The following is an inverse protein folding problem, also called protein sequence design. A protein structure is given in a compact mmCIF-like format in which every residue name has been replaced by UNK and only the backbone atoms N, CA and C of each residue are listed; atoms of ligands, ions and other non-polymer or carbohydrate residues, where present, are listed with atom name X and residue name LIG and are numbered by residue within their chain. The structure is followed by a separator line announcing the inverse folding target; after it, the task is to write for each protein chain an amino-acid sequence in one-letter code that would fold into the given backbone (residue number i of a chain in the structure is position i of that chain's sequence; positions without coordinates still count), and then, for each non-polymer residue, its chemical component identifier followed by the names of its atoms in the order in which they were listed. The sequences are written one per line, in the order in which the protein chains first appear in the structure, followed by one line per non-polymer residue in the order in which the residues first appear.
data_IF_409822648878
#
_entry.id   IF_409822648878
#
_cell.length_a   1.000
_cell.length_b   1.000
_cell.length_c   1.000
_cell.angle_alpha   90.00
_cell.angle_beta   90.00
_cell.angle_gamma   90.00
#
_symmetry.space_group_name_H-M   'P 1'
#
loop_
_entity.id
_entity.type
_entity.pdbx_description
1 polymer ?
#
# COMPACT_ATOMS: atom_id res chain seq x y z
N UNK A 1 17.13 15.27 3.02
CA UNK A 1 16.28 14.78 3.93
C UNK A 1 15.23 14.01 2.46
N UNK A 2 15.23 14.08 1.61
CA UNK A 2 14.14 13.13 0.31
C UNK A 2 15.02 12.08 0.13
N UNK A 3 16.34 12.09 0.07
CA UNK A 3 17.16 11.05 -0.60
C UNK A 3 17.31 10.00 0.00
N UNK A 4 17.64 10.01 1.64
CA UNK A 4 17.70 9.05 2.68
C UNK A 4 16.24 8.14 2.65
N UNK A 5 14.86 8.96 3.02
CA UNK A 5 13.97 8.09 2.74
C UNK A 5 13.72 7.28 1.59
N UNK A 6 13.90 8.02 0.45
CA UNK A 6 14.09 6.88 -1.00
C UNK A 6 15.10 5.75 -0.86
N UNK A 7 15.97 6.20 -0.49
CA UNK A 7 16.95 4.82 -0.38
C UNK A 7 16.44 4.21 1.40
N UNK A 8 15.97 4.47 1.70
CA UNK A 8 15.13 3.81 2.97
C UNK A 8 14.17 2.70 2.29
N UNK A 9 13.51 2.91 1.38
CA UNK A 9 12.37 2.49 0.80
C UNK A 9 12.69 1.42 0.31
N UNK A 10 13.84 1.98 -0.58
CA UNK A 10 14.32 0.96 -1.88
C UNK A 10 15.08 -0.27 -1.11
N UNK A 11 15.81 0.06 -0.27
CA UNK A 11 15.93 -1.35 0.59
C UNK A 11 14.67 -2.07 1.16
N UNK A 12 13.46 -1.25 1.98
CA UNK A 12 12.46 -2.32 2.35
C UNK A 12 12.32 -3.11 1.11
N UNK A 13 11.84 -2.07 -0.12
CA UNK A 13 11.41 -3.21 -1.06
C UNK A 13 12.22 -4.34 -1.37
N UNK A 14 13.53 -4.00 -1.38
CA UNK A 14 14.38 -5.07 -1.71
C UNK A 14 14.25 -6.21 -0.26
N UNK A 15 14.20 -5.48 0.72
CA UNK A 15 14.07 -6.77 1.85
C UNK A 15 12.97 -7.74 1.94
N UNK A 16 11.79 -6.98 1.04
CA UNK A 16 10.45 -7.58 1.08
C UNK A 16 10.58 -8.59 -0.39
N UNK A 17 11.38 -8.41 -1.13
CA UNK A 17 11.30 -9.18 -2.46
C UNK A 17 12.46 -10.12 -2.08
N UNK A 18 13.09 -10.25 -1.33
CA UNK A 18 14.16 -11.26 -0.92
C UNK A 18 13.61 -12.42 0.15
N UNK A 19 12.74 -11.39 1.17
CA UNK A 19 11.88 -12.76 2.46
C UNK A 19 10.84 -13.58 1.06
N UNK A 20 10.52 -13.33 0.13
CA UNK A 20 9.50 -13.84 -0.48
C UNK A 20 10.31 -14.44 -1.95
N UNK A 21 11.36 -14.64 -1.81
CA UNK A 21 12.23 -15.57 -2.77
C UNK A 21 12.22 -15.14 -4.14
N UNK A 22 11.85 -13.47 -4.24
CA UNK A 22 11.70 -13.24 -5.31
C UNK A 22 13.12 -12.32 -6.23
N UNK A 23 14.32 -12.59 -5.49
CA UNK A 23 15.11 -12.47 -6.02
C UNK A 23 15.67 -12.48 -7.20
N UNK A 24 15.29 -13.52 -7.74
CA UNK A 24 15.11 -13.92 -9.38
C UNK A 24 14.91 -12.66 -10.15
N UNK A 25 13.39 -11.66 -10.03
CA UNK A 25 13.07 -10.64 -10.15
C UNK A 25 14.00 -9.55 -10.54
N UNK A 26 14.92 -9.13 -9.54
CA UNK A 26 15.70 -8.29 -9.05
C UNK A 26 16.56 -8.60 -9.78
N UNK A 27 17.48 -9.54 -10.40
CA UNK A 27 18.32 -9.83 -10.88
C UNK A 27 17.74 -9.47 -12.54
N UNK A 28 16.89 -9.86 -13.14
CA UNK A 28 16.48 -9.51 -14.20
C UNK A 28 16.33 -8.50 -14.28
N UNK A 29 15.68 -7.20 -13.45
CA UNK A 29 15.88 -6.01 -13.10
C UNK A 29 18.07 -5.39 -13.47
N UNK A 30 18.12 -5.15 -14.57
CA UNK A 30 19.82 -5.09 -14.38
C UNK A 30 20.24 -3.60 -13.39
N UNK A 31 19.06 -2.67 -13.38
CA UNK A 31 19.22 -1.73 -12.50
C UNK A 31 19.46 -1.95 -11.07
N UNK A 32 19.05 -2.87 -10.78
CA UNK A 32 18.94 -3.45 -9.32
C UNK A 32 20.00 -3.99 -8.81
N UNK A 33 21.06 -4.80 -9.76
CA UNK A 33 22.36 -5.48 -9.51
C UNK A 33 23.23 -4.85 -8.74
N UNK A 34 23.49 -3.82 -8.25
CA UNK A 34 24.07 -3.42 -7.03
C UNK A 34 24.04 -3.58 -5.66
N UNK A 35 22.59 -3.22 -5.87
CA UNK A 35 21.82 -3.92 -4.53
C UNK A 35 21.61 -5.67 -4.17
N UNK A 36 22.43 -6.34 -4.83
CA UNK A 36 22.87 -7.79 -4.79
C UNK A 36 23.66 -8.13 -3.53
N UNK A 37 24.69 -7.23 -3.12
CA UNK A 37 25.71 -7.49 -1.59
C UNK A 37 24.43 -7.26 -0.43
N UNK A 38 23.54 -6.93 -0.46
CA UNK A 38 22.57 -6.90 0.87
C UNK A 38 21.53 -7.92 0.43
N UNK A 39 21.61 -8.79 -0.66
CA UNK A 39 20.84 -9.97 -0.06
C UNK A 39 21.37 -11.43 0.77
N UNK A 40 22.60 -10.89 0.67
CA UNK A 40 22.95 -11.67 1.93
C UNK A 40 22.60 -11.84 3.72
N UNK A 41 22.16 -10.51 3.68
CA UNK A 41 21.88 -9.99 5.07
C UNK A 41 20.74 -9.57 5.51
N UNK A 42 19.80 -10.45 4.56
CA UNK A 42 18.30 -10.95 5.09
C UNK A 42 18.08 -12.14 4.91
N UNK A 43 17.51 -12.96 5.88
CA UNK A 43 17.06 -14.54 6.16
C UNK A 43 15.69 -14.30 5.23
N UNK A 44 15.63 -15.34 4.39
CA UNK A 44 14.77 -16.12 3.36
C UNK A 44 13.20 -16.27 4.16
N UNK A 45 12.34 -16.04 4.00
CA UNK A 45 11.35 -16.75 4.77
C UNK A 45 11.11 -18.06 4.16
N UNK A 46 10.27 -19.24 4.54
CA UNK A 46 10.48 -20.42 4.91
C UNK A 46 9.03 -20.66 3.46
N UNK A 47 8.25 -19.54 3.03
CA UNK A 47 7.69 -19.51 1.92
C UNK A 47 8.01 -19.86 0.72
N UNK A 48 9.38 -20.55 0.21
CA UNK A 48 9.62 -20.80 -0.87
C UNK A 48 8.90 -21.54 -1.91
N UNK A 49 8.28 -22.45 -0.96
CA UNK A 49 7.13 -23.43 -1.63
C UNK A 49 6.16 -23.04 -2.42
N UNK A 50 5.64 -22.11 -1.98
CA UNK A 50 3.92 -21.43 -2.44
C UNK A 50 4.60 -21.00 -4.44
N UNK A 51 3.64 -21.18 -4.59
CA UNK A 51 3.37 -20.43 -6.25
C UNK A 51 4.23 -19.22 -6.60
N UNK A 52 4.90 -19.20 -7.53
CA UNK A 52 5.32 -17.52 -8.05
C UNK A 52 4.51 -16.62 -7.94
N UNK A 53 3.35 -16.66 -8.38
CA UNK A 53 2.27 -15.91 -8.18
C UNK A 53 1.78 -15.85 -6.67
N UNK A 54 1.68 -16.09 -6.12
CA UNK A 54 1.06 -16.63 -4.32
C UNK A 54 1.93 -15.31 -3.68
N UNK A 55 3.56 -15.59 -4.23
CA UNK A 55 4.68 -14.85 -3.43
C UNK A 55 4.78 -13.73 -3.61
N UNK A 56 4.44 -13.09 -5.08
CA UNK A 56 4.27 -11.48 -5.55
C UNK A 56 3.22 -11.26 -4.99
N UNK A 57 1.65 -11.55 -4.75
CA UNK A 57 1.21 -11.34 -3.81
C UNK A 57 0.92 -10.83 -2.80
N UNK A 58 1.82 -11.46 -2.21
CA UNK A 58 1.87 -11.71 -0.89
C UNK A 58 3.02 -10.53 -0.51
N UNK A 59 4.31 -10.54 -1.35
CA UNK A 59 5.08 -8.99 -1.53
C UNK A 59 4.25 -8.15 -1.61
N UNK A 60 3.37 -7.84 -2.62
CA UNK A 60 2.81 -6.37 -2.75
C UNK A 60 2.03 -6.13 -1.94
N UNK A 61 1.25 -7.07 -0.99
CA UNK A 61 0.58 -6.67 0.07
C UNK A 61 1.42 -6.23 1.11
N UNK A 62 2.59 -6.50 1.70
CA UNK A 62 3.21 -6.41 2.62
C UNK A 62 3.62 -4.92 1.96
N UNK A 63 4.52 -4.45 1.03
CA UNK A 63 4.88 -3.39 0.19
C UNK A 63 3.61 -2.30 0.80
N UNK A 64 2.66 -2.91 0.51
CA UNK A 64 1.29 -1.82 0.87
C UNK A 64 0.73 -0.89 -0.35
N UNK A 65 -0.04 -0.30 -0.15
CA UNK A 65 -1.30 0.17 -0.95
C UNK A 65 -1.26 0.32 -2.13
N UNK A 66 -0.22 1.05 -2.23
CA UNK A 66 0.48 1.27 -3.91
C UNK A 66 0.82 0.22 -5.03
N UNK A 67 1.26 -0.67 -4.18
CA UNK A 67 1.84 -1.80 -4.64
C UNK A 67 0.82 -2.69 -4.96
N UNK A 68 0.46 -2.71 -3.88
CA UNK A 68 -1.39 -3.67 -4.05
C UNK A 68 -2.48 -3.06 -5.11
N UNK A 69 -2.30 -1.86 -5.32
CA UNK A 69 -3.35 -0.93 -6.76
C UNK A 69 -2.45 -1.37 -7.92
N UNK A 70 -1.07 -1.19 -8.17
CA UNK A 70 -0.33 -1.84 -8.84
C UNK A 70 -0.64 -3.30 -9.41
N UNK A 71 -0.61 -4.60 -8.70
CA UNK A 71 -0.81 -5.55 -8.48
C UNK A 71 -2.57 -5.90 -8.75
N UNK A 72 -3.21 -5.22 -8.68
CA UNK A 72 -4.84 -5.54 -9.11
C UNK A 72 -4.88 -4.35 -10.88
N UNK A 73 -4.02 -3.47 -10.91
CA UNK A 73 -3.90 -3.09 -12.11
C UNK A 73 -3.62 -3.89 -13.02
N UNK A 74 -2.20 -4.59 -12.91
CA UNK A 74 -1.80 -5.26 -13.99
C UNK A 74 -2.85 -6.89 -13.96
N UNK A 75 -3.52 -7.49 -13.03
CA UNK A 75 -3.99 -8.56 -12.37
C UNK A 75 -4.85 -8.63 -13.85
N UNK A 76 -5.76 -6.92 -14.41
CA UNK A 76 -6.55 -7.16 -15.47
C UNK A 76 -6.00 -7.10 -16.87
N UNK A 77 -4.76 -7.09 -17.44
CA UNK A 77 -3.85 -7.22 -18.02
C UNK A 77 -3.36 -8.39 -18.61
N UNK A 78 -4.26 -9.60 -18.68
CA UNK A 78 -4.11 -10.58 -19.30
C UNK A 78 -2.83 -11.10 -20.23
N UNK A 79 -2.48 -9.94 -21.24
CA UNK A 79 -1.85 -10.27 -22.38
C UNK A 79 -0.37 -9.56 -21.37
N UNK A 80 0.09 -9.27 -20.30
CA UNK A 80 0.95 -8.44 -19.68
C UNK A 80 1.72 -9.93 -18.95
N UNK A 81 0.77 -11.01 -18.30
CA UNK A 81 1.23 -11.52 -17.60
C UNK A 81 0.51 -13.32 -17.54
N UNK A 82 1.35 -14.27 -17.25
CA UNK A 82 0.90 -15.58 -17.12
C UNK A 82 -0.19 -15.59 -16.22
N UNK A 83 -1.58 -16.46 -17.00
CA UNK A 83 -2.73 -16.44 -16.73
C UNK A 83 -2.53 -16.74 -14.80
N UNK A 84 -2.28 -18.14 -14.14
CA UNK A 84 -1.85 -18.27 -12.93
C UNK A 84 -0.94 -17.31 -12.08
N UNK A 85 -0.29 -15.85 -12.71
CA UNK A 85 0.13 -14.96 -11.73
C UNK A 85 -1.04 -13.86 -11.99
N UNK A 86 -2.09 -13.35 -12.77
CA UNK A 86 -2.81 -12.94 -12.97
C UNK A 86 -3.95 -13.20 -12.25
N UNK A 87 -4.06 -14.09 -12.00
CA UNK A 87 -5.49 -14.65 -11.48
C UNK A 87 -5.07 -14.71 -9.25
N UNK A 88 -3.84 -15.09 -9.35
CA UNK A 88 -3.45 -14.68 -7.87
C UNK A 88 -3.67 -13.30 -7.49
N UNK A 89 -2.92 -12.01 -8.25
CA UNK A 89 -2.97 -11.51 -8.34
C UNK A 89 -4.48 -10.72 -8.32
N UNK A 90 -5.18 -11.21 -8.67
CA UNK A 90 -6.40 -10.55 -8.73
C UNK A 90 -7.07 -10.86 -7.25
N UNK A 91 -6.64 -12.06 -6.63
CA UNK A 91 -7.40 -12.13 -5.00
C UNK A 91 -7.12 -11.42 -4.13
N UNK A 92 -6.30 -10.22 -4.57
CA UNK A 92 -5.27 -8.94 -4.15
C UNK A 92 -7.04 -8.26 -3.24
N UNK A 93 -7.22 -8.43 -2.28
CA UNK A 93 -8.65 -7.45 -1.75
C UNK A 93 -7.59 -6.05 -1.01
N UNK A 94 -9.19 -5.17 -1.19
CA UNK A 94 -9.06 -4.04 -0.66
C UNK A 94 -9.39 -4.05 0.71
N UNK A 95 -9.64 -5.15 1.56
CA UNK A 95 -9.75 -4.90 2.76
C UNK A 95 -8.58 -4.96 4.11
N UNK A 96 -8.49 -3.95 4.16
CA UNK A 96 -7.42 -3.50 5.23
C UNK A 96 -8.38 -3.42 6.96
N UNK A 97 -8.06 -4.14 7.56
CA UNK A 97 -9.08 -3.33 9.16
C UNK A 97 -8.82 -1.76 9.05
N UNK A 98 -9.76 -1.50 9.66
CA UNK A 98 -10.20 -0.22 10.12
C UNK A 98 -8.88 0.24 11.28
N UNK A 99 -8.56 1.51 11.33
CA UNK A 99 -7.54 2.03 11.69
C UNK A 99 -8.80 2.39 13.47
N UNK A 100 -8.04 2.04 14.80
CA UNK A 100 -9.58 2.32 15.65
C UNK A 100 -10.04 3.88 15.87
N UNK A 101 -11.37 3.38 15.80
CA UNK A 101 -12.49 4.72 15.79
C UNK A 101 -11.65 6.11 16.73
N UNK A 102 -10.90 5.93 17.97
CA UNK A 102 -10.41 6.91 18.52
C UNK A 102 -9.68 8.05 17.89
N UNK A 103 -8.46 7.58 16.99
CA UNK A 103 -7.83 7.73 15.89
C UNK A 103 -8.63 8.64 15.06
N UNK A 104 -9.75 7.64 14.64
CA UNK A 104 -10.74 8.46 13.75
C UNK A 104 -11.45 9.90 14.01
N UNK A 105 -11.97 10.18 14.70
CA UNK A 105 -12.70 10.77 16.11
C UNK A 105 -11.37 12.05 16.14
N UNK A 106 -10.26 11.74 16.79
CA UNK A 106 -8.75 12.35 16.67
C UNK A 106 -8.71 13.21 15.44
N UNK A 107 -8.38 12.84 14.31
CA UNK A 107 -8.20 13.64 13.39
C UNK A 107 -9.07 14.52 13.11
N UNK A 108 -10.54 13.88 12.79
CA UNK A 108 -11.81 14.67 12.66
C UNK A 108 -11.25 16.32 13.18
N UNK A 109 -11.08 15.90 14.65
CA UNK A 109 -11.11 17.07 15.64
C UNK A 109 -10.15 17.92 14.86
N UNK A 110 -9.04 17.83 14.56
CA UNK A 110 -8.14 18.45 14.39
C UNK A 110 -8.18 18.73 12.97
N UNK A 111 -8.10 18.43 11.78
CA UNK A 111 -9.15 19.05 10.90
C UNK A 111 -9.84 19.84 10.61
N UNK A 112 -11.07 19.96 11.27
CA UNK A 112 -12.29 20.75 11.81
C UNK A 112 -11.62 22.04 12.86
N UNK A 113 -10.88 22.01 13.59
CA UNK A 113 -10.55 22.46 14.52
C UNK A 113 -11.27 22.73 15.89
N UNK A 114 -11.91 22.01 15.55
CA UNK A 114 -13.67 21.40 16.73
C UNK A 114 -14.28 20.31 16.97
N UNK A 115 -14.85 19.92 18.43
CA UNK A 115 -15.64 18.99 18.41
C UNK A 115 -16.14 18.02 17.44
N UNK A 116 -16.07 16.74 16.99
CA UNK A 116 -17.15 16.67 15.78
C UNK A 116 -18.47 16.58 15.82
N UNK A 117 -18.59 16.75 17.43
CA UNK A 117 -20.53 17.05 18.02
C UNK A 117 -21.19 18.24 17.36
N UNK A 118 -19.77 19.00 17.20
CA UNK A 118 -20.41 20.60 16.62
C UNK A 118 -20.60 20.73 15.18
N UNK A 119 -20.09 19.51 14.34
CA UNK A 119 -20.01 19.54 12.68
C UNK A 119 -21.39 18.60 12.20
N UNK A 120 -21.06 17.44 13.20
CA UNK A 120 -22.29 16.76 13.06
C UNK A 120 -23.32 16.40 13.69
N UNK A 121 -24.43 16.47 13.76
CA UNK A 121 -25.62 16.03 14.23
C UNK A 121 -25.57 14.49 14.82
N UNK A 122 -25.05 13.70 13.83
CA UNK A 122 -24.77 11.84 13.70
C UNK A 122 -23.60 11.92 13.09
N UNK A 123 -22.75 11.25 13.83
CA UNK A 123 -21.67 10.57 13.07
C UNK A 123 -21.28 9.11 13.34
N UNK A 124 -21.43 7.89 12.84
CA UNK A 124 -21.07 6.64 13.03
C UNK A 124 -19.80 6.53 13.20
N UNK A 125 -18.97 6.21 14.54
CA UNK A 125 -17.74 5.87 15.06
C UNK A 125 -17.24 4.65 14.12
N UNK A 126 -18.07 3.40 13.94
CA UNK A 126 -17.66 2.23 13.73
C UNK A 126 -18.00 2.71 11.56
N UNK A 127 -16.49 2.34 10.97
CA UNK A 127 -16.80 2.86 9.51
C UNK A 127 -17.45 1.63 8.65
N UNK A 128 -18.24 2.47 8.05
CA UNK A 128 -18.99 1.19 6.76
C UNK A 128 -18.16 0.75 6.09
N UNK A 129 -17.16 1.20 5.34
CA UNK A 129 -15.96 0.49 4.93
C UNK A 129 -14.53 0.71 5.34
N UNK A 130 -13.77 0.31 4.84
CA UNK A 130 -11.84 0.13 5.14
C UNK A 130 -11.40 -0.63 3.93
N UNK A 131 -10.63 0.55 3.30
CA UNK A 131 -9.83 0.46 2.28
C UNK A 131 -8.66 0.41 2.87
N UNK A 132 -7.62 0.06 1.55
CA UNK A 132 -6.28 0.27 1.69
C UNK A 132 -5.70 1.84 2.22
N UNK A 133 -6.23 2.75 1.51
CA UNK A 133 -5.89 4.27 1.58
C UNK A 133 -6.72 5.25 2.56
N UNK A 134 -8.13 4.90 2.67
CA UNK A 134 -8.91 5.12 3.64
C UNK A 134 -10.01 4.29 4.42
N UNK A 135 -10.41 4.77 5.37
CA UNK A 135 -12.44 4.50 5.88
C UNK A 135 -13.03 5.81 5.50
N UNK A 136 -14.34 4.80 5.69
CA UNK A 136 -15.74 5.19 5.21
C UNK A 136 -16.43 5.00 6.30
N UNK A 137 -17.14 6.70 6.59
CA UNK A 137 -18.20 6.56 8.07
C UNK A 137 -19.73 7.58 7.40
N UNK A 138 -20.54 6.98 7.98
CA UNK A 138 -21.32 7.30 7.29
C UNK A 138 -21.89 8.65 8.96
N UNK A 139 -22.16 9.67 8.21
CA UNK A 139 -22.86 10.91 9.43
C UNK A 139 -24.00 11.58 9.08
N UNK A 140 -24.41 12.74 9.57
CA UNK A 140 -25.50 13.50 9.18
C UNK A 140 -25.23 15.03 9.51
N UNK A 141 -25.54 15.72 8.94
CA UNK A 141 -25.49 17.35 9.14
C UNK A 141 -26.61 17.76 10.03
N UNK A 142 -26.61 18.92 10.47
CA UNK A 142 -27.79 19.84 11.29
C UNK A 142 -28.75 19.83 10.63
N UNK A 143 -28.67 19.86 9.12
CA UNK A 143 -30.37 19.92 8.61
C UNK A 143 -31.07 18.80 8.06
N UNK A 144 -30.06 17.65 8.47
CA UNK A 144 -30.65 15.77 8.77
C UNK A 144 -29.98 15.42 7.30
N UNK A 145 -29.04 15.79 6.59
CA UNK A 145 -28.80 15.72 5.27
C UNK A 145 -27.84 14.31 5.62
N UNK A 146 -27.98 13.52 4.92
CA UNK A 146 -26.95 12.43 5.26
C UNK A 146 -25.69 12.57 4.35
N UNK A 147 -24.52 12.09 4.93
CA UNK A 147 -23.01 12.52 4.51
C UNK A 147 -22.28 11.35 4.50
N UNK A 148 -21.33 11.15 3.67
CA UNK A 148 -20.04 10.12 3.84
C UNK A 148 -19.00 11.36 3.97
N UNK A 149 -18.39 10.51 5.20
CA UNK A 149 -17.17 11.07 5.39
C UNK A 149 -15.84 9.84 5.28
N UNK A 150 -14.58 10.42 4.06
CA UNK A 150 -14.20 9.40 3.78
C UNK A 150 -12.63 9.96 4.42
N UNK A 151 -12.04 9.22 5.58
CA UNK A 151 -11.08 9.56 6.00
C UNK A 151 -9.57 8.84 5.43
N UNK A 152 -8.59 10.11 5.02
CA UNK A 152 -7.34 8.78 4.86
C UNK A 152 -6.56 8.58 6.02
N UNK A 153 -6.00 7.14 6.08
CA UNK A 153 -5.57 6.49 6.68
C UNK A 153 -4.09 7.27 7.30
N UNK A 154 -3.52 7.50 8.40
CA UNK A 154 -2.49 7.90 9.23
C UNK A 154 -1.29 8.11 8.09
N UNK A 155 -0.29 8.84 7.99
CA UNK A 155 0.51 8.57 7.36
C UNK A 155 0.62 7.96 5.44
N UNK A 156 -0.64 7.86 5.22
CA UNK A 156 -0.62 7.47 4.25
C UNK A 156 -0.62 8.37 2.49
N UNK A 157 -0.36 9.33 3.37
CA UNK A 157 -0.07 10.29 2.24
C UNK A 157 1.43 10.09 1.67
N UNK A 158 1.93 10.15 3.23
CA UNK A 158 3.67 10.15 3.20
C UNK A 158 3.93 9.24 2.75
N UNK A 159 3.13 7.79 2.69
CA UNK A 159 4.02 6.37 2.05
C UNK A 159 3.68 6.55 0.94
N UNK A 160 2.47 6.80 0.32
CA UNK A 160 2.70 7.41 -1.40
C UNK A 160 3.48 8.36 -1.67
N UNK A 161 3.77 9.12 -1.20
CA UNK A 161 5.42 10.24 -1.81
C UNK A 161 6.10 9.30 -1.55
N UNK A 162 6.79 8.68 -0.87
CA UNK A 162 7.85 7.82 -0.85
C UNK A 162 8.04 6.67 -1.82
N UNK A 163 6.98 6.05 -2.24
CA UNK A 163 6.72 5.08 -3.03
C UNK A 163 6.73 5.61 -4.37
N UNK A 164 5.94 7.01 -4.68
CA UNK A 164 6.14 7.55 -6.21
C UNK A 164 7.46 8.28 -6.85
N UNK A 165 8.52 8.71 -5.03
CA UNK A 165 9.75 8.62 -5.49
C UNK A 165 10.72 7.51 -5.86
N UNK A 166 10.22 6.63 -5.19
CA UNK A 166 11.14 4.73 -5.41
C UNK A 166 10.68 5.05 -7.40
N UNK A 167 9.47 4.81 -7.74
CA UNK A 167 8.98 4.29 -9.15
C UNK A 167 9.57 5.52 -9.94
N UNK A 168 9.74 6.88 -9.73
CA UNK A 168 10.36 7.47 -10.69
C UNK A 168 11.74 7.63 -10.57
N UNK A 169 12.51 6.98 -9.76
CA UNK A 169 14.22 6.92 -9.73
C UNK A 169 13.87 5.38 -10.58
N UNK A 170 13.24 4.30 -10.46
CA UNK A 170 13.39 3.40 -11.10
C UNK A 170 13.59 3.47 -12.60
N UNK A 171 11.80 4.51 -12.86
CA UNK A 171 11.64 4.93 -14.41
C UNK A 171 12.88 5.81 -14.74
N UNK A 172 13.05 6.37 -14.33
CA UNK A 172 14.02 7.50 -14.71
C UNK A 172 15.64 6.21 -15.26
N UNK A 173 15.78 5.66 -14.92
CA UNK A 173 17.11 4.16 -14.83
C UNK A 173 16.73 3.69 -16.21
N UNK A 174 15.24 3.20 -16.26
CA UNK A 174 14.94 2.40 -17.32
C UNK A 174 15.18 2.94 -18.80
N UNK A 175 14.96 4.51 -18.50
CA UNK A 175 14.93 5.02 -19.91
C UNK A 175 16.83 5.18 -20.44
N UNK A 176 17.56 4.87 -19.88
CA UNK A 176 18.92 5.30 -20.22
C UNK A 176 19.31 3.39 -20.57
#
# INVERSE_FOLDING_TARGET
MRRKRTLLRLLNIQRVLVRYGLDEIITAIHILRPLRFFFYLFPRRSNQLAPLGERIRLALEELGPIFVKFGQAVSTRRDLLPLDIADELAKQQDQVPPFPAAEAVAMLNEIYGKPITEIFARFDVEPFAAASIAQIHTAALDDGTEVIVKLLRPQVRSQIEQDLDVLYVIAGLADK
#
